data_IF_306340001808
#
_entry.id   IF_306340001808
#
_cell.length_a   1.000
_cell.length_b   1.000
_cell.length_c   1.000
_cell.angle_alpha   90.00
_cell.angle_beta   90.00
_cell.angle_gamma   90.00
#
_symmetry.space_group_name_H-M   'P 1'
#
loop_
_entity.id
_entity.type
_entity.pdbx_description
1 polymer ?
#
# COMPACT_ATOMS: atom_id res chain seq x y z
N UNK A 1 -10.52 2.30 -34.37
CA UNK A 1 -11.30 2.69 -33.19
C UNK A 1 -11.60 1.55 -32.09
N UNK A 2 -11.57 0.75 -31.69
CA UNK A 2 -11.40 -0.80 -30.89
C UNK A 2 -12.95 -0.30 -30.21
N UNK A 3 -13.81 -0.87 -30.38
CA UNK A 3 -15.43 -1.07 -29.92
C UNK A 3 -14.64 -1.85 -28.43
N UNK A 4 -14.42 -1.52 -27.55
CA UNK A 4 -14.38 -2.38 -26.00
C UNK A 4 -16.36 -2.17 -26.01
N UNK A 5 -16.90 -3.40 -26.58
CA UNK A 5 -17.58 -4.19 -26.10
C UNK A 5 -17.19 -4.43 -24.69
N UNK A 6 -17.68 -3.60 -23.58
CA UNK A 6 -17.44 -3.73 -22.00
C UNK A 6 -18.04 -5.11 -22.15
N UNK A 7 -17.47 -5.88 -21.39
CA UNK A 7 -18.14 -7.36 -21.00
C UNK A 7 -19.02 -7.15 -19.65
N UNK A 8 -20.63 -7.19 -20.41
CA UNK A 8 -21.51 -6.56 -18.81
C UNK A 8 -21.68 -8.15 -18.15
N UNK A 9 -20.59 -9.37 -18.68
CA UNK A 9 -21.37 -10.75 -17.67
C UNK A 9 -20.09 -10.48 -16.31
N UNK A 10 -19.43 -9.42 -15.91
CA UNK A 10 -18.72 -9.22 -14.56
C UNK A 10 -19.00 -7.88 -14.07
N UNK A 11 -20.31 -6.94 -13.97
CA UNK A 11 -20.54 -6.10 -13.42
C UNK A 11 -20.88 -6.63 -11.75
N UNK A 12 -19.29 -6.52 -10.89
CA UNK A 12 -19.29 -6.44 -9.35
C UNK A 12 -19.47 -4.71 -9.21
N UNK A 13 -20.22 -4.78 -8.43
CA UNK A 13 -20.69 -3.41 -7.67
C UNK A 13 -19.65 -3.10 -6.41
N UNK A 14 -19.51 -2.31 -6.39
CA UNK A 14 -18.39 -1.56 -5.27
C UNK A 14 -18.25 -2.02 -4.04
N UNK A 15 -19.64 -2.26 -3.49
CA UNK A 15 -19.99 -2.92 -2.12
C UNK A 15 -19.32 -4.59 -2.50
N UNK A 16 -19.71 -5.46 -3.30
CA UNK A 16 -19.47 -6.55 -3.04
C UNK A 16 -17.47 -6.51 -3.98
N UNK A 17 -17.19 -5.70 -4.55
CA UNK A 17 -15.46 -5.53 -4.32
C UNK A 17 -14.91 -5.81 -2.91
N UNK A 18 -15.72 -4.52 -2.65
CA UNK A 18 -14.91 -4.42 -0.94
C UNK A 18 -14.98 -5.61 -0.42
N UNK A 19 -16.26 -5.81 -0.18
CA UNK A 19 -16.22 -7.19 0.78
C UNK A 19 -15.53 -8.27 0.34
N UNK A 20 -15.28 -8.28 -0.93
CA UNK A 20 -14.18 -9.58 -1.66
C UNK A 20 -12.85 -9.24 -0.97
N UNK A 21 -12.71 -7.95 -0.93
CA UNK A 21 -11.66 -7.39 -0.48
C UNK A 21 -11.01 -7.61 1.02
N UNK A 22 -12.10 -7.84 1.81
CA UNK A 22 -12.30 -7.99 3.40
C UNK A 22 -12.57 -6.65 3.87
N UNK A 23 -10.98 -5.77 3.97
CA UNK A 23 -10.90 -4.95 5.03
C UNK A 23 -9.72 -3.73 3.94
N UNK A 24 -10.42 -3.13 3.13
CA UNK A 24 -9.71 -2.20 2.49
C UNK A 24 -9.56 -0.68 2.52
N UNK A 25 -8.71 -0.47 3.09
CA UNK A 25 -8.03 0.99 3.30
C UNK A 25 -7.61 1.96 2.15
N UNK A 26 -8.04 2.97 1.59
CA UNK A 26 -8.11 4.14 0.82
C UNK A 26 -6.22 4.42 0.84
N UNK A 27 -5.60 4.19 -0.20
CA UNK A 27 -4.16 4.96 -0.51
C UNK A 27 -4.26 6.56 0.53
N UNK A 28 -4.72 7.23 0.45
CA UNK A 28 -5.07 8.39 0.80
C UNK A 28 -4.58 8.15 1.95
N UNK A 29 -4.90 7.33 3.25
CA UNK A 29 -5.29 7.28 4.51
C UNK A 29 -3.83 6.29 4.90
N UNK A 30 -3.21 5.99 4.19
CA UNK A 30 -2.01 5.35 4.49
C UNK A 30 -0.96 5.75 4.97
N UNK A 31 -0.29 7.12 4.74
CA UNK A 31 0.55 7.98 5.17
C UNK A 31 0.09 7.83 6.88
N UNK A 32 -1.28 8.29 7.40
CA UNK A 32 -1.62 8.88 8.70
C UNK A 32 -1.97 7.59 9.53
N UNK A 33 -2.18 6.45 8.79
CA UNK A 33 -1.99 5.03 9.62
C UNK A 33 -1.41 4.72 9.76
N UNK A 34 -0.10 4.39 8.99
CA UNK A 34 1.46 4.18 9.09
C UNK A 34 2.18 5.47 9.98
N UNK A 35 1.79 6.09 10.13
CA UNK A 35 2.25 7.45 10.82
C UNK A 35 3.69 7.79 9.89
N UNK A 36 3.84 7.50 8.60
CA UNK A 36 4.71 7.45 7.31
C UNK A 36 4.58 8.87 6.18
N UNK A 37 5.69 9.43 5.83
CA UNK A 37 5.96 10.16 4.94
C UNK A 37 5.13 9.62 3.93
N UNK A 38 4.18 10.60 2.91
CA UNK A 38 3.57 10.15 1.53
C UNK A 38 4.45 9.43 1.05
N UNK A 39 5.20 9.97 0.56
CA UNK A 39 6.80 10.35 -0.04
C UNK A 39 7.00 8.75 -0.17
N UNK A 40 7.01 8.12 1.12
CA UNK A 40 7.65 7.01 1.09
C UNK A 40 7.02 6.27 1.15
N UNK A 41 5.59 6.24 1.34
CA UNK A 41 4.05 5.31 1.24
C UNK A 41 4.10 5.41 -0.73
N UNK A 42 4.21 6.48 -0.96
CA UNK A 42 4.28 6.32 -2.74
C UNK A 42 5.72 5.06 -3.24
N UNK A 43 6.32 5.26 -2.77
CA UNK A 43 7.71 4.88 -2.77
C UNK A 43 7.66 2.90 -2.32
N UNK A 44 6.65 2.90 -1.37
CA UNK A 44 6.36 1.58 -1.22
C UNK A 44 5.21 0.78 -2.25
N UNK A 45 4.61 1.40 -3.10
CA UNK A 45 4.05 0.94 -3.75
C UNK A 45 4.51 1.07 -5.46
N UNK A 46 5.32 1.92 -5.65
CA UNK A 46 5.66 1.82 -6.58
C UNK A 46 6.74 0.45 -6.74
N UNK A 47 7.53 0.19 -5.79
CA UNK A 47 8.16 -1.21 -5.25
C UNK A 47 7.41 -2.01 -5.32
N UNK A 48 6.39 -2.51 -5.19
CA UNK A 48 5.44 -3.56 -4.52
C UNK A 48 5.70 -3.43 -3.18
N UNK A 49 5.91 -2.89 -2.88
CA UNK A 49 6.13 -3.60 -1.03
C UNK A 49 4.64 -3.66 -0.70
N UNK A 50 3.68 -2.47 -1.36
CA UNK A 50 2.28 -2.47 -1.24
C UNK A 50 1.26 -2.64 -2.15
N UNK A 51 0.42 -3.83 -2.07
CA UNK A 51 -0.85 -4.24 -2.91
C UNK A 51 -1.85 -3.36 -3.22
N UNK A 52 -1.74 -2.99 -4.32
CA UNK A 52 -2.82 -1.41 -4.91
C UNK A 52 -3.82 -2.15 -5.60
N UNK A 53 -4.92 -2.02 -5.20
CA UNK A 53 -6.12 -3.03 -5.61
C UNK A 53 -7.14 -1.89 -6.49
N UNK A 54 -7.37 -1.53 -7.45
CA UNK A 54 -7.93 -0.88 -8.22
C UNK A 54 -8.98 -0.96 -8.68
N UNK A 55 -10.26 -0.82 -8.39
CA UNK A 55 -11.64 -0.51 -8.59
C UNK A 55 -11.93 0.87 -9.98
N UNK A 56 -12.41 0.25 -11.16
CA UNK A 56 -12.93 1.20 -12.07
C UNK A 56 -14.67 0.78 -12.34
N UNK A 57 -14.86 2.20 -11.69
CA UNK A 57 -16.63 2.23 -12.14
C UNK A 57 -16.73 2.72 -13.38
N UNK A 58 -18.25 1.90 -13.73
CA UNK A 58 -18.60 2.74 -15.04
C UNK A 58 -18.90 4.41 -15.37
N UNK A 59 -18.86 5.20 -13.92
CA UNK A 59 -18.89 6.63 -14.49
C UNK A 59 -17.80 6.92 -14.53
N UNK A 60 -16.17 6.48 -14.78
CA UNK A 60 -15.24 6.44 -14.77
C UNK A 60 -14.22 7.11 -13.86
N UNK A 61 -15.26 6.69 -12.61
CA UNK A 61 -14.05 7.01 -11.07
C UNK A 61 -13.35 5.99 -10.55
N UNK A 62 -12.54 6.12 -10.10
CA UNK A 62 -10.94 4.92 -9.74
C UNK A 62 -11.04 5.36 -8.19
N UNK A 63 -11.40 3.97 -7.83
CA UNK A 63 -10.90 3.64 -6.60
C UNK A 63 -9.62 2.76 -6.42
N UNK A 64 -8.68 3.62 -5.22
CA UNK A 64 -7.13 2.66 -5.39
C UNK A 64 -7.28 2.51 -3.58
N UNK A 65 -7.63 1.00 -3.44
CA UNK A 65 -6.90 0.82 -2.27
C UNK A 65 -5.68 -0.33 -1.73
N UNK A 66 -5.70 -0.66 -0.49
CA UNK A 66 -4.93 -1.81 0.33
C UNK A 66 -5.60 -2.67 0.93
N UNK A 67 -5.20 -3.69 1.11
CA UNK A 67 -5.77 -4.07 2.27
C UNK A 67 -4.84 -4.19 3.74
N UNK A 68 -5.74 -4.11 5.12
CA UNK A 68 -5.32 -3.98 5.98
C UNK A 68 -4.30 -4.64 6.43
N UNK A 69 -4.08 -6.11 5.73
CA UNK A 69 -3.35 -6.95 5.92
C UNK A 69 -1.89 -6.87 5.35
N UNK A 70 -1.68 -6.02 4.03
CA UNK A 70 -0.60 -5.16 3.56
C UNK A 70 -0.05 -4.20 4.05
N UNK A 71 -1.17 -3.36 5.22
CA UNK A 71 -1.08 -2.15 5.74
C UNK A 71 -0.23 -2.78 7.04
N UNK A 72 -0.41 -3.74 7.60
CA UNK A 72 0.65 -4.39 8.87
C UNK A 72 1.80 -4.86 8.68
N UNK A 73 2.13 -5.69 7.22
CA UNK A 73 3.09 -6.27 7.06
C UNK A 73 4.19 -5.04 6.36
N UNK A 74 3.45 -3.81 5.86
CA UNK A 74 4.13 -3.18 5.73
C UNK A 74 4.72 -2.33 7.21
N UNK A 75 4.21 -1.87 7.79
CA UNK A 75 4.41 -1.28 8.96
C UNK A 75 5.36 -2.38 10.13
N UNK A 76 5.27 -3.38 9.76
CA UNK A 76 6.62 -4.32 10.28
C UNK A 76 7.88 -4.58 9.86
N UNK A 77 8.19 -4.29 8.57
CA UNK A 77 9.52 -3.80 6.95
C UNK A 77 9.54 -2.64 8.25
N UNK A 78 8.73 -1.00 8.49
CA UNK A 78 9.30 -0.24 8.72
C UNK A 78 10.01 -0.08 10.26
N UNK A 79 9.56 -1.13 10.94
CA UNK A 79 9.71 -1.24 12.38
C UNK A 79 11.14 -1.61 12.24
N UNK A 80 11.32 -2.76 11.54
CA UNK A 80 12.56 -3.96 10.87
C UNK A 80 14.08 -2.99 10.45
N UNK A 81 13.30 -1.69 9.23
CA UNK A 81 14.46 -1.61 8.99
C UNK A 81 14.52 -0.07 9.62
N UNK A 82 14.16 -0.04 10.78
CA UNK A 82 14.50 1.09 12.06
C UNK A 82 15.50 0.49 12.79
N UNK A 83 15.01 -0.84 13.38
CA UNK A 83 15.85 -1.25 14.65
C UNK A 83 17.61 -1.39 13.62
N UNK A 84 17.42 -1.95 12.65
CA UNK A 84 18.59 -3.00 11.37
C UNK A 84 19.07 -1.26 11.66
N UNK A 85 18.50 -0.40 11.02
CA UNK A 85 19.79 0.80 11.15
C UNK A 85 20.18 1.93 12.33
N UNK A 86 19.35 1.48 13.58
CA UNK A 86 20.04 2.06 15.04
C UNK A 86 21.25 0.73 15.76
N UNK A 87 20.95 -0.05 14.86
CA UNK A 87 22.04 -1.50 15.31
C UNK A 87 23.47 -0.82 14.43
N UNK A 88 23.08 -0.82 13.08
CA UNK A 88 24.27 -0.33 12.43
C UNK A 88 25.11 0.88 13.04
N UNK A 89 24.02 1.94 13.30
CA UNK A 89 24.72 3.08 13.57
C UNK A 89 25.35 2.52 15.40
N UNK A 90 25.04 1.97 15.74
CA UNK A 90 25.40 1.37 17.21
C UNK A 90 26.85 0.90 16.78
N UNK A 91 27.43 -0.33 16.21
CA UNK A 91 27.94 -0.75 15.39
C UNK A 91 29.47 0.44 14.86
N UNK A 92 28.90 1.65 13.93
CA UNK A 92 29.71 2.39 13.33
C UNK A 92 29.98 3.49 14.61
N UNK A 93 29.09 3.60 15.34
CA UNK A 93 30.03 4.38 16.72
C UNK A 93 30.84 3.73 17.39
N UNK A 94 30.55 2.81 17.27
CA UNK A 94 31.74 1.33 18.12
C UNK A 94 33.53 1.42 17.48
N UNK A 95 32.87 1.26 16.62
CA UNK A 95 34.38 1.22 15.52
C UNK A 95 34.95 2.57 15.00
N UNK A 96 34.09 4.14 15.40
CA UNK A 96 34.75 5.33 14.84
C UNK A 96 35.47 5.83 16.16
N UNK A 97 34.78 5.09 17.32
CA UNK A 97 35.54 5.12 18.72
C UNK A 97 36.26 4.45 19.53
N UNK A 98 36.99 3.75 18.76
CA UNK A 98 37.79 2.63 19.30
C UNK A 98 39.09 2.60 18.57
#
# INVERSE_FOLDING_TARGET
MADRKLDIKNKMSLHAWFKKLGDPVPVEMLPKLTKTEPGRVARAIHKGDLKVHTFRATTGKVFKVVTMRDVKLFQEKLVEEKKMQQAMLTVFKRWVNS
#
